data_IF_499185994094
#
_entry.id   IF_499185994094
#
_cell.length_a   1.000
_cell.length_b   1.000
_cell.length_c   1.000
_cell.angle_alpha   90.00
_cell.angle_beta   90.00
_cell.angle_gamma   90.00
#
_symmetry.space_group_name_H-M   'P 1'
#
loop_
_entity.id
_entity.type
_entity.pdbx_description
1 polymer ?
#
# COMPACT_ATOMS: atom_id res chain seq x y z
N UNK A 1 -0.36 20.68 -37.04
CA UNK A 1 0.46 20.94 -38.48
C UNK A 1 -0.29 21.07 -39.68
N UNK A 2 -0.99 21.12 -40.03
CA UNK A 2 -1.91 20.99 -41.44
C UNK A 2 -0.40 20.67 -42.55
N UNK A 3 -0.76 19.29 -42.91
CA UNK A 3 -0.21 19.04 -44.08
C UNK A 3 1.04 18.26 -43.53
N UNK A 4 1.50 17.96 -42.08
CA UNK A 4 2.58 17.37 -42.27
C UNK A 4 1.93 15.44 -41.34
N UNK A 5 2.79 14.80 -41.81
CA UNK A 5 2.70 13.35 -41.95
C UNK A 5 2.73 13.03 -40.18
N UNK A 6 2.45 11.75 -39.67
CA UNK A 6 2.30 11.53 -38.08
C UNK A 6 3.50 11.48 -37.62
N UNK A 7 4.42 10.52 -38.66
CA UNK A 7 5.98 10.11 -38.63
C UNK A 7 6.67 11.39 -38.56
N UNK A 8 6.40 12.34 -38.69
CA UNK A 8 7.18 13.79 -38.92
C UNK A 8 6.89 14.21 -37.63
N UNK A 9 5.83 13.91 -36.79
CA UNK A 9 5.50 14.46 -35.53
C UNK A 9 5.70 13.71 -34.52
N UNK A 10 6.01 12.49 -34.19
CA UNK A 10 5.73 11.22 -33.15
C UNK A 10 7.19 10.24 -33.02
N UNK A 11 7.67 10.03 -32.36
CA UNK A 11 8.48 8.76 -32.84
C UNK A 11 8.65 7.71 -32.79
N UNK A 12 9.13 6.76 -33.62
CA UNK A 12 8.68 5.78 -34.53
C UNK A 12 7.64 4.97 -33.81
N UNK A 13 8.12 4.47 -32.37
CA UNK A 13 7.28 3.36 -31.58
C UNK A 13 5.98 4.36 -31.21
N UNK A 14 5.43 5.67 -31.11
CA UNK A 14 4.64 5.91 -30.37
C UNK A 14 3.33 6.26 -32.13
N UNK A 15 4.28 6.33 -32.92
CA UNK A 15 3.55 6.53 -34.71
C UNK A 15 2.67 5.35 -34.60
N UNK A 16 3.48 4.11 -34.74
CA UNK A 16 3.19 2.70 -34.75
C UNK A 16 1.90 2.61 -34.06
N UNK A 17 2.12 2.68 -32.76
CA UNK A 17 0.52 2.38 -31.53
C UNK A 17 -0.67 3.08 -31.86
N UNK A 18 -0.18 4.70 -32.59
CA UNK A 18 -1.16 5.78 -32.48
C UNK A 18 -1.98 4.95 -33.91
N UNK A 19 -0.96 4.86 -35.17
CA UNK A 19 -2.09 3.83 -36.19
C UNK A 19 -2.30 2.64 -35.49
N UNK A 20 -2.19 1.51 -35.33
CA UNK A 20 -3.00 0.69 -34.85
C UNK A 20 -4.32 1.51 -34.27
N UNK A 21 -4.14 2.19 -32.78
CA UNK A 21 -5.54 2.77 -32.53
C UNK A 21 -6.33 3.53 -33.38
N UNK A 22 -5.86 4.36 -34.42
CA UNK A 22 -6.22 4.82 -35.49
C UNK A 22 -7.53 3.83 -36.56
N UNK A 23 -6.43 2.50 -36.67
CA UNK A 23 -7.41 1.57 -37.37
C UNK A 23 -8.56 0.88 -36.59
N UNK A 24 -8.23 0.99 -35.13
CA UNK A 24 -9.23 0.25 -34.36
C UNK A 24 -10.22 0.86 -34.37
N UNK A 25 -10.06 2.59 -34.07
CA UNK A 25 -11.33 3.58 -33.73
C UNK A 25 -12.41 3.72 -35.10
N UNK A 26 -11.44 3.21 -36.57
CA UNK A 26 -12.19 3.38 -37.89
C UNK A 26 -13.08 2.29 -37.83
N UNK A 27 -12.48 0.94 -36.91
CA UNK A 27 -13.15 -0.48 -37.04
C UNK A 27 -14.15 -0.17 -36.21
N UNK A 28 -13.87 -0.15 -34.98
CA UNK A 28 -14.90 -0.58 -33.98
C UNK A 28 -16.07 0.91 -34.05
N UNK A 29 -15.57 2.19 -34.76
CA UNK A 29 -16.41 3.01 -33.96
C UNK A 29 -16.53 3.67 -32.66
N UNK A 30 -15.54 3.05 -31.62
CA UNK A 30 -15.32 3.72 -30.44
C UNK A 30 -14.59 4.26 -30.05
N UNK A 31 -14.26 5.52 -29.15
CA UNK A 31 -13.31 5.78 -29.02
C UNK A 31 -12.58 4.55 -28.11
N UNK A 32 -11.42 5.19 -28.72
CA UNK A 32 -9.81 4.72 -28.35
C UNK A 32 -9.16 5.37 -27.56
N UNK A 33 -8.51 5.23 -26.47
CA UNK A 33 -7.79 6.34 -25.36
C UNK A 33 -6.28 5.24 -25.28
N UNK A 34 -5.53 6.14 -25.33
CA UNK A 34 -4.04 5.99 -24.75
C UNK A 34 -3.47 6.59 -24.67
N UNK A 35 -2.36 6.40 -23.79
CA UNK A 35 -1.55 7.17 -22.71
C UNK A 35 -0.21 6.83 -23.23
N UNK A 36 1.05 8.37 -23.63
CA UNK A 36 2.29 8.11 -24.07
C UNK A 36 2.98 9.14 -23.30
N UNK A 37 4.49 8.97 -23.44
CA UNK A 37 4.95 9.75 -22.98
C UNK A 37 5.94 10.38 -24.22
N UNK A 38 6.49 11.67 -24.04
CA UNK A 38 7.39 12.53 -24.83
C UNK A 38 8.85 12.82 -24.07
N UNK A 39 9.79 13.84 -24.55
CA UNK A 39 10.32 14.36 -24.20
C UNK A 39 10.38 15.72 -25.01
N UNK A 40 9.75 16.65 -24.46
CA UNK A 40 9.45 17.65 -24.98
C UNK A 40 10.59 19.33 -24.07
N UNK A 41 11.26 19.95 -24.61
CA UNK A 41 12.61 20.73 -24.26
C UNK A 41 12.73 19.69 -22.93
N UNK A 42 13.78 19.04 -22.95
CA UNK A 42 14.58 17.85 -21.93
C UNK A 42 13.46 17.31 -21.16
N UNK A 43 12.18 17.67 -21.07
CA UNK A 43 11.61 17.34 -19.95
C UNK A 43 10.54 16.44 -19.92
N UNK A 44 10.27 15.45 -19.26
CA UNK A 44 9.81 14.27 -19.95
C UNK A 44 8.13 14.38 -19.25
N UNK A 45 7.26 14.25 -20.60
CA UNK A 45 5.86 14.63 -20.24
C UNK A 45 5.24 13.83 -20.76
N UNK A 46 3.75 13.38 -20.17
CA UNK A 46 2.44 12.66 -20.39
C UNK A 46 1.25 13.04 -21.19
N UNK A 47 0.78 12.31 -21.64
CA UNK A 47 -0.32 13.00 -22.95
C UNK A 47 -1.17 11.70 -22.94
N UNK A 48 -2.15 11.98 -22.90
CA UNK A 48 -3.34 11.68 -23.13
C UNK A 48 -3.89 11.31 -25.02
N UNK A 49 -4.37 10.54 -25.06
CA UNK A 49 -4.82 10.80 -27.00
C UNK A 49 -5.94 10.01 -26.50
N UNK A 50 -7.09 10.93 -27.66
CA UNK A 50 -8.41 10.39 -27.30
C UNK A 50 -8.97 10.56 -29.04
N UNK A 51 -9.28 8.89 -29.71
CA UNK A 51 -9.19 9.16 -31.37
C UNK A 51 -10.27 8.32 -31.42
N UNK A 52 -11.23 8.98 -32.19
CA UNK A 52 -12.30 8.75 -32.57
C UNK A 52 -12.96 8.64 -34.18
N UNK A 53 -13.59 8.35 -34.51
CA UNK A 53 -13.72 7.90 -36.16
C UNK A 53 -14.68 9.58 -36.30
N UNK A 54 -14.80 10.07 -37.59
CA UNK A 54 -15.56 10.90 -38.12
C UNK A 54 -15.39 10.42 -39.44
N UNK A 55 -16.62 9.41 -39.97
CA UNK A 55 -16.80 8.77 -41.24
C UNK A 55 -16.14 7.83 -41.02
N UNK A 56 -16.01 6.87 -42.49
CA UNK A 56 -14.98 5.85 -42.64
C UNK A 56 -13.28 5.74 -43.13
N UNK A 57 -13.23 7.32 -43.23
CA UNK A 57 -11.75 7.63 -43.84
C UNK A 57 -10.74 8.93 -42.73
N UNK A 58 -11.49 9.04 -42.23
CA UNK A 58 -11.08 10.77 -41.16
C UNK A 58 -11.19 9.83 -39.58
N UNK A 59 -10.18 10.99 -38.30
CA UNK A 59 -10.11 10.64 -37.12
C UNK A 59 -10.19 11.88 -36.91
N UNK A 60 -10.88 12.09 -35.54
CA UNK A 60 -10.66 13.30 -34.58
C UNK A 60 -9.69 12.48 -33.73
N UNK A 61 -8.57 13.21 -33.28
CA UNK A 61 -7.35 12.99 -32.48
C UNK A 61 -7.42 14.16 -31.17
N UNK A 62 -8.11 13.94 -29.60
CA UNK A 62 -7.73 15.12 -28.86
C UNK A 62 -6.45 14.69 -28.15
N UNK A 63 -5.51 15.14 -28.25
CA UNK A 63 -4.13 15.02 -27.27
C UNK A 63 -4.47 15.86 -26.06
N UNK A 64 -4.31 15.25 -24.98
CA UNK A 64 -3.90 16.48 -23.48
C UNK A 64 -2.62 15.68 -22.97
N UNK A 65 -2.08 17.05 -22.26
CA UNK A 65 -1.24 16.73 -21.32
C UNK A 65 -1.69 16.33 -20.23
N UNK A 66 -1.57 15.52 -19.52
CA UNK A 66 -1.76 14.47 -18.08
C UNK A 66 -0.38 14.70 -16.82
N UNK A 67 0.47 15.23 -17.31
CA UNK A 67 1.90 15.10 -16.62
C UNK A 67 1.66 15.49 -15.16
N UNK A 68 1.10 16.87 -15.05
CA UNK A 68 0.20 17.14 -13.46
C UNK A 68 -0.06 16.09 -12.99
N UNK A 69 -1.38 15.15 -13.41
CA UNK A 69 -1.89 14.06 -12.89
C UNK A 69 -1.57 12.95 -12.63
N UNK A 70 -0.65 12.54 -13.63
CA UNK A 70 0.74 11.53 -13.75
C UNK A 70 1.59 12.03 -11.98
N UNK A 71 2.32 12.69 -12.56
CA UNK A 71 3.09 13.40 -11.18
C UNK A 71 2.39 13.42 -9.76
N UNK A 72 1.52 13.63 -9.62
CA UNK A 72 0.27 13.85 -8.51
C UNK A 72 0.25 12.43 -7.63
N UNK A 73 -0.35 11.38 -9.16
CA UNK A 73 -0.73 10.21 -8.35
C UNK A 73 0.29 9.35 -8.05
N UNK A 74 1.89 9.33 -8.59
CA UNK A 74 2.93 9.07 -8.11
C UNK A 74 3.62 9.71 -7.06
N UNK A 75 3.09 10.52 -7.06
CA UNK A 75 4.07 11.42 -5.31
C UNK A 75 2.80 10.87 -4.31
N UNK A 76 1.60 10.73 -4.64
CA UNK A 76 0.31 9.97 -3.70
C UNK A 76 0.71 8.50 -2.98
N UNK A 77 1.18 7.59 -4.15
CA UNK A 77 1.82 6.27 -4.48
C UNK A 77 2.83 6.28 -3.09
N UNK A 78 4.17 6.89 -3.71
CA UNK A 78 5.03 7.31 -2.87
C UNK A 78 5.13 7.64 -1.48
N UNK A 79 4.25 8.53 -0.87
CA UNK A 79 3.81 9.11 0.35
C UNK A 79 2.80 8.30 1.64
N UNK A 80 2.55 6.97 0.82
CA UNK A 80 1.22 6.13 1.23
C UNK A 80 2.31 4.80 1.05
N UNK A 81 3.18 4.62 0.55
CA UNK A 81 4.43 3.48 1.03
C UNK A 81 5.31 3.94 2.13
N UNK A 82 5.56 5.54 1.74
CA UNK A 82 6.31 6.17 3.31
C UNK A 82 5.74 5.96 4.60
N UNK A 83 4.37 6.35 4.77
CA UNK A 83 3.29 6.17 5.57
C UNK A 83 3.13 4.80 6.00
N UNK A 84 2.98 3.99 5.80
CA UNK A 84 3.18 2.29 5.49
C UNK A 84 4.31 2.04 6.06
N UNK A 85 5.47 2.37 6.20
CA UNK A 85 7.30 2.13 6.60
C UNK A 85 6.67 2.47 7.80
N UNK A 86 7.02 3.91 7.50
CA UNK A 86 6.74 4.23 8.95
C UNK A 86 5.71 3.67 10.20
N UNK A 87 4.62 3.14 9.69
CA UNK A 87 3.75 2.55 10.64
C UNK A 87 4.03 1.60 11.16
N UNK A 88 4.63 0.66 10.37
CA UNK A 88 5.28 -0.65 10.24
C UNK A 88 6.36 -0.72 11.10
N UNK A 89 7.33 0.11 11.02
CA UNK A 89 8.59 0.44 12.14
C UNK A 89 7.96 0.70 13.89
N UNK A 90 7.12 1.43 13.64
CA UNK A 90 6.00 2.13 14.96
C UNK A 90 5.48 0.81 15.80
N UNK A 91 5.26 -0.10 14.61
CA UNK A 91 4.53 -1.19 15.17
C UNK A 91 5.84 -2.29 16.39
N UNK A 92 6.74 -2.33 15.08
CA UNK A 92 8.14 -3.00 15.53
C UNK A 92 8.54 -2.64 17.32
N UNK A 93 8.29 -1.13 16.98
CA UNK A 93 8.98 -0.77 18.64
C UNK A 93 8.29 -0.90 19.16
N UNK A 94 7.35 -0.95 19.17
CA UNK A 94 5.79 -0.79 20.14
C UNK A 94 5.75 -2.79 20.59
N UNK A 95 6.13 -3.55 20.02
CA UNK A 95 6.48 -4.97 20.18
C UNK A 95 7.28 -5.71 21.42
N UNK A 96 8.39 -4.57 21.55
CA UNK A 96 9.33 -5.08 22.68
C UNK A 96 8.85 -4.46 24.01
N UNK A 97 8.25 -5.34 24.95
CA UNK A 97 8.14 -5.12 26.18
C UNK A 97 9.64 -5.21 26.91
N UNK A 98 9.70 -4.10 27.76
CA UNK A 98 11.20 -3.79 28.27
C UNK A 98 11.21 -4.88 29.68
N UNK A 99 11.26 -5.89 30.08
CA UNK A 99 11.10 -6.83 31.23
C UNK A 99 12.70 -6.36 32.35
N UNK A 100 12.75 -6.45 33.21
CA UNK A 100 14.10 -6.77 33.99
C UNK A 100 14.73 -8.10 34.09
N UNK A 101 16.07 -8.02 33.50
CA UNK A 101 16.60 -9.23 33.56
C UNK A 101 16.23 -10.44 34.78
N UNK A 102 16.53 -9.90 35.89
CA UNK A 102 16.29 -10.74 37.43
C UNK A 102 14.86 -11.14 37.65
N UNK A 103 14.02 -10.10 37.87
CA UNK A 103 12.38 -10.11 38.21
C UNK A 103 11.45 -10.34 37.70
N UNK A 104 11.60 -10.48 36.01
CA UNK A 104 10.88 -10.12 34.93
C UNK A 104 9.78 -8.85 35.02
N UNK A 105 9.83 -8.24 35.71
CA UNK A 105 8.71 -6.89 36.14
C UNK A 105 8.85 -6.68 34.58
N UNK A 106 7.56 -5.91 34.29
CA UNK A 106 7.60 -4.66 33.12
C UNK A 106 7.68 -3.58 33.37
N UNK A 107 8.76 -2.91 32.49
CA UNK A 107 8.65 -1.38 32.63
C UNK A 107 7.69 -0.51 31.91
N UNK A 108 6.86 0.61 32.19
CA UNK A 108 5.59 0.90 31.50
C UNK A 108 6.08 2.40 30.93
N UNK A 109 5.07 3.27 30.05
CA UNK A 109 5.82 3.87 29.09
C UNK A 109 6.21 5.30 30.50
N UNK A 110 5.59 5.39 31.21
CA UNK A 110 5.77 6.32 32.41
C UNK A 110 7.64 5.74 33.25
N UNK A 111 8.08 4.78 32.59
CA UNK A 111 9.32 4.25 33.48
C UNK A 111 9.06 3.79 34.53
N UNK A 112 7.72 3.04 35.07
CA UNK A 112 7.73 2.22 36.24
C UNK A 112 7.94 0.83 36.16
N UNK A 113 7.92 0.03 37.12
CA UNK A 113 8.20 -1.30 36.92
C UNK A 113 6.86 -1.89 37.68
N UNK A 114 5.91 -2.87 36.70
CA UNK A 114 4.78 -3.61 37.07
C UNK A 114 5.12 -4.71 36.67
N UNK A 115 3.95 -5.31 37.45
CA UNK A 115 3.64 -6.96 37.37
C UNK A 115 3.06 -7.20 35.91
N UNK A 116 3.62 -8.39 35.49
CA UNK A 116 3.15 -8.53 33.80
C UNK A 116 1.48 -8.78 33.96
N UNK A 117 0.75 -9.11 35.18
CA UNK A 117 -0.35 -9.45 35.00
C UNK A 117 -1.24 -7.68 34.86
N UNK A 118 -1.04 -6.66 35.73
CA UNK A 118 -1.34 -5.70 35.66
C UNK A 118 -0.89 -4.78 34.69
N UNK A 119 0.06 -4.92 33.45
CA UNK A 119 0.29 -4.44 32.58
C UNK A 119 -0.31 -4.77 31.37
N UNK A 120 -1.12 -6.26 31.29
CA UNK A 120 -1.21 -6.54 30.61
C UNK A 120 -2.77 -6.02 30.49
N UNK A 121 -3.41 -6.13 31.86
CA UNK A 121 -4.80 -5.50 32.42
C UNK A 121 -4.72 -4.22 31.57
N UNK A 122 -3.84 -3.29 31.51
CA UNK A 122 -3.53 -2.05 31.03
C UNK A 122 -3.75 -1.82 29.69
N UNK A 123 -2.56 -2.90 29.21
CA UNK A 123 -2.48 -2.79 27.67
C UNK A 123 -3.18 -3.70 26.52
N UNK A 124 -4.08 -4.10 27.11
CA UNK A 124 -4.64 -5.13 25.95
C UNK A 124 -5.90 -5.82 26.65
N UNK A 125 -7.19 -6.74 25.48
CA UNK A 125 -8.17 -7.14 26.50
C UNK A 125 -8.22 -7.87 26.70
N UNK A 126 -7.25 -8.36 27.90
CA UNK A 126 -7.11 -10.13 28.77
C UNK A 126 -7.67 -9.68 29.79
N UNK A 127 -8.28 -10.39 30.23
CA UNK A 127 -8.96 -10.47 31.69
C UNK A 127 -8.03 -11.93 32.24
N UNK A 128 -7.98 -11.60 33.52
CA UNK A 128 -7.04 -12.69 34.40
C UNK A 128 -7.84 -13.60 35.44
N UNK A 129 -7.72 -14.91 35.40
CA UNK A 129 -8.47 -15.80 36.59
C UNK A 129 -7.49 -16.15 37.45
N UNK A 130 -7.79 -16.65 38.83
CA UNK A 130 -7.08 -17.38 39.22
C UNK A 130 -6.87 -18.86 39.34
N UNK A 131 -5.65 -19.10 38.76
CA UNK A 131 -5.72 -20.57 39.43
C UNK A 131 -4.74 -20.71 39.66
N UNK A 132 -4.03 -22.82 40.08
CA UNK A 132 -3.50 -23.09 40.44
C UNK A 132 -3.33 -23.94 39.14
N UNK A 133 -2.06 -24.51 38.89
CA UNK A 133 -1.83 -25.33 38.13
C UNK A 133 -1.63 -27.00 38.43
N UNK A 134 -1.66 -28.25 38.31
CA UNK A 134 -1.48 -29.29 38.49
C UNK A 134 -0.16 -29.39 39.69
N UNK A 135 0.93 -29.38 39.31
CA UNK A 135 2.26 -28.95 39.62
C UNK A 135 2.15 -28.29 40.58
N UNK A 136 1.87 -26.70 41.17
CA UNK A 136 1.44 -26.69 42.35
C UNK A 136 0.76 -26.76 43.08
N UNK A 137 -0.37 -27.04 42.96
CA UNK A 137 -1.44 -27.59 43.66
C UNK A 137 -0.52 -29.23 44.10
N UNK A 138 -0.10 -30.17 43.42
CA UNK A 138 0.67 -31.62 44.22
C UNK A 138 1.73 -30.66 45.20
N UNK A 139 2.66 -30.28 44.82
CA UNK A 139 3.47 -29.41 45.92
C UNK A 139 3.15 -28.94 47.19
N UNK A 140 2.28 -27.40 46.92
CA UNK A 140 1.55 -27.02 48.05
C UNK A 140 0.64 -27.80 48.67
N UNK A 141 -0.19 -28.58 47.89
CA UNK A 141 -1.47 -28.85 48.25
C UNK A 141 -1.67 -30.25 48.30
N UNK A 142 -0.77 -31.29 48.63
CA UNK A 142 -0.43 -32.49 48.35
C UNK A 142 -1.90 -33.60 49.13
N UNK A 143 -2.41 -33.30 49.76
CA UNK A 143 -3.66 -33.53 50.35
C UNK A 143 -4.88 -33.43 49.76
N UNK A 144 -4.94 -32.18 49.22
CA UNK A 144 -6.51 -32.35 48.11
C UNK A 144 -6.05 -32.46 47.00
N UNK A 145 -4.84 -32.90 46.21
CA UNK A 145 -4.03 -33.17 44.56
C UNK A 145 -4.76 -34.67 44.86
N UNK A 146 -5.36 -35.38 46.07
CA UNK A 146 -5.70 -36.98 46.12
C UNK A 146 -7.15 -37.13 46.04
N UNK A 147 -7.39 -35.97 45.20
CA UNK A 147 -9.43 -35.93 45.99
C UNK A 147 -10.24 -35.33 44.19
N UNK A 148 -9.09 -35.26 43.15
CA UNK A 148 -9.81 -34.83 42.33
C UNK A 148 -9.95 -35.49 40.95
N UNK A 149 -9.47 -37.07 41.19
CA UNK A 149 -9.86 -38.19 40.44
C UNK A 149 -10.98 -39.04 40.52
N UNK A 150 -12.09 -38.21 40.79
CA UNK A 150 -13.58 -38.81 41.06
C UNK A 150 -14.87 -38.30 39.66
#
# INVERSE_FOLDING_TARGET
LPGKRLHDLLPGEINQRTLGYISKALYSGTVQVFEFDLQVHGKKRFYENRIMACGSEAVLSIIRDVTDRVEAEAAKEQLIRELRDALTKIKTLRGLIPICSSCKKIRDDKGYWNQLELYLQEHSEAEFSHGICDDCMKAWYPDYAKKSDR
#
